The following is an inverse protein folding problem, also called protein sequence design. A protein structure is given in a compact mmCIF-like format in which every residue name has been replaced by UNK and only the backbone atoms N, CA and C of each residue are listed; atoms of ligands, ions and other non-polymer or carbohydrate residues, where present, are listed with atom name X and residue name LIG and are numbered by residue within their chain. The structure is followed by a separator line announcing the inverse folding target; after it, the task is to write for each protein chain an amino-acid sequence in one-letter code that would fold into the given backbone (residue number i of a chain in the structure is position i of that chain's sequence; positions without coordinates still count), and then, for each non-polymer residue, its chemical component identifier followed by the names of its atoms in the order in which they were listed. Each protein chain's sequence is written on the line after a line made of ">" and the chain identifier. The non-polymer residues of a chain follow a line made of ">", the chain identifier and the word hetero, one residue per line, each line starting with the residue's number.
data_IF_865666019389
#
_entry.id   IF_865666019389
#
_cell.length_a   1.000
_cell.length_b   1.000
_cell.length_c   1.000
_cell.angle_alpha   90.00
_cell.angle_beta   90.00
_cell.angle_gamma   90.00
#
_symmetry.space_group_name_H-M   'P 1'
#
loop_
_entity.id
_entity.type
_entity.pdbx_description
1 polymer ?
#
# COMPACT_ATOMS: atom_id res chain seq x y z
N UNK A 1 -27.13 17.43 4.96
CA UNK A 1 -26.27 17.91 3.54
C UNK A 1 -26.67 19.07 2.37
N UNK A 2 -26.05 20.00 2.65
CA UNK A 2 -26.12 21.84 2.25
C UNK A 2 -25.76 21.72 0.84
N UNK A 3 -26.83 22.40 0.01
CA UNK A 3 -26.56 22.59 -1.27
C UNK A 3 -25.78 22.65 -1.84
N UNK A 4 -24.82 23.35 -1.00
CA UNK A 4 -23.57 23.34 -1.85
C UNK A 4 -22.58 22.19 -2.10
N UNK A 5 -22.70 21.38 -1.10
CA UNK A 5 -21.85 20.14 -1.60
C UNK A 5 -22.26 19.32 -2.34
N UNK A 6 -23.95 19.18 -2.52
CA UNK A 6 -24.61 18.43 -3.61
C UNK A 6 -23.97 18.85 -5.11
N UNK A 7 -23.79 20.04 -5.10
CA UNK A 7 -23.28 20.95 -6.10
C UNK A 7 -22.04 20.60 -6.52
N UNK A 8 -20.80 20.95 -5.50
CA UNK A 8 -19.66 20.01 -5.56
C UNK A 8 -19.55 19.20 -6.06
N UNK A 9 -19.97 17.99 -5.17
CA UNK A 9 -20.26 16.76 -5.90
C UNK A 9 -20.65 16.04 -6.98
N UNK A 10 -21.76 16.96 -7.49
CA UNK A 10 -22.26 16.21 -9.06
C UNK A 10 -21.43 17.24 -10.20
N UNK A 11 -20.70 18.54 -9.87
CA UNK A 11 -20.19 19.18 -10.82
C UNK A 11 -18.37 18.97 -10.93
N UNK A 12 -17.96 18.82 -9.41
CA UNK A 12 -16.35 18.07 -9.45
C UNK A 12 -16.28 16.83 -9.16
N UNK A 13 -17.08 16.16 -8.87
CA UNK A 13 -17.21 14.61 -8.89
C UNK A 13 -16.26 13.86 -7.26
N UNK A 14 -16.37 15.01 -6.35
CA UNK A 14 -16.07 15.05 -4.99
C UNK A 14 -16.12 16.03 -3.50
N UNK A 15 -15.50 16.51 -2.40
CA UNK A 15 -16.32 17.12 -2.08
C UNK A 15 -14.89 17.93 -1.11
N UNK A 16 -15.28 19.47 -0.54
CA UNK A 16 -13.83 19.68 0.26
C UNK A 16 -13.23 20.02 1.26
N UNK A 17 -14.17 18.61 1.73
CA UNK A 17 -14.10 18.71 2.97
C UNK A 17 -14.14 17.16 3.43
N UNK A 18 -13.15 16.66 4.84
CA UNK A 18 -12.80 15.50 5.44
C UNK A 18 -14.02 15.09 6.48
N UNK A 19 -14.97 13.79 6.64
CA UNK A 19 -15.79 13.39 7.16
C UNK A 19 -14.96 13.39 8.63
N UNK A 20 -16.10 13.18 9.54
CA UNK A 20 -15.31 13.16 11.11
C UNK A 20 -14.52 12.29 11.16
N UNK A 21 -14.31 10.71 11.16
CA UNK A 21 -13.50 9.84 11.27
C UNK A 21 -12.40 10.10 10.18
N UNK A 22 -12.35 10.73 9.07
CA UNK A 22 -11.28 10.99 8.49
C UNK A 22 -10.38 12.06 8.81
N UNK A 23 -10.73 12.69 9.40
CA UNK A 23 -10.38 13.87 10.54
C UNK A 23 -9.65 13.47 11.24
N UNK A 24 -10.18 12.70 12.20
CA UNK A 24 -10.12 11.70 13.40
C UNK A 24 -8.97 10.99 12.99
N UNK A 25 -8.68 10.35 12.47
CA UNK A 25 -7.31 9.31 11.66
C UNK A 25 -6.46 10.39 11.39
N UNK A 26 -6.46 11.39 10.77
CA UNK A 26 -5.57 12.31 10.00
C UNK A 26 -4.90 13.10 11.46
N UNK A 27 -5.81 13.56 12.38
CA UNK A 27 -5.62 14.54 13.62
C UNK A 27 -4.40 13.33 14.76
N UNK A 28 -5.32 12.08 14.67
CA UNK A 28 -4.85 11.27 15.25
C UNK A 28 -2.63 10.42 14.97
N UNK A 29 -2.96 10.68 13.66
CA UNK A 29 -1.55 10.51 13.06
C UNK A 29 -0.57 11.91 12.77
N UNK A 30 -1.18 12.84 12.42
CA UNK A 30 -0.36 14.55 12.98
C UNK A 30 0.11 14.48 14.35
N UNK A 31 -0.79 14.19 15.32
CA UNK A 31 -0.24 14.38 16.71
C UNK A 31 1.19 13.65 16.92
N UNK A 32 1.34 12.34 16.29
CA UNK A 32 2.55 11.37 16.48
C UNK A 32 3.52 11.65 15.60
N UNK A 33 3.56 12.89 14.51
CA UNK A 33 4.55 13.33 13.67
C UNK A 33 5.71 14.30 14.73
N UNK A 34 7.05 13.72 14.38
CA UNK A 34 7.79 14.95 15.10
C UNK A 34 7.34 16.57 14.43
N UNK A 35 7.43 17.67 14.86
CA UNK A 35 7.18 19.30 14.96
C UNK A 35 7.00 19.61 13.55
N UNK A 36 8.74 18.92 12.55
CA UNK A 36 8.91 19.75 11.47
C UNK A 36 8.17 18.76 10.29
N UNK A 37 8.16 17.42 10.12
CA UNK A 37 6.90 16.78 9.56
C UNK A 37 5.44 16.92 9.85
N UNK A 38 4.97 17.35 10.93
CA UNK A 38 3.84 18.01 11.62
C UNK A 38 2.88 19.33 10.76
N UNK A 39 4.26 20.20 10.34
CA UNK A 39 3.90 21.20 10.19
C UNK A 39 4.07 21.14 8.38
N UNK A 40 4.75 19.66 7.72
CA UNK A 40 4.86 20.02 6.83
C UNK A 40 2.94 18.97 6.40
N UNK A 41 2.94 18.17 6.84
CA UNK A 41 1.39 17.51 6.69
C UNK A 41 0.33 18.79 6.69
N UNK A 42 0.80 19.64 7.87
CA UNK A 42 -0.94 20.48 7.99
C UNK A 42 -0.80 21.33 7.00
N UNK A 43 0.60 21.99 6.41
CA UNK A 43 0.59 22.77 5.04
C UNK A 43 -0.10 22.05 4.10
N UNK A 44 0.23 20.74 3.92
CA UNK A 44 -0.63 19.92 3.10
C UNK A 44 -1.80 19.99 3.04
N UNK A 45 -2.36 20.10 4.27
CA UNK A 45 -3.86 19.74 4.84
C UNK A 45 -4.81 20.81 4.61
N UNK A 46 -3.97 22.69 4.67
CA UNK A 46 -4.41 23.54 4.47
C UNK A 46 -4.86 23.33 2.70
N UNK A 47 -3.98 23.29 2.08
CA UNK A 47 -3.45 23.07 0.46
C UNK A 47 -4.44 21.66 0.06
N UNK A 48 -5.92 21.18 0.42
CA UNK A 48 -6.34 19.86 0.01
C UNK A 48 -7.67 21.00 -0.92
N UNK A 49 -7.79 20.57 -1.67
CA UNK A 49 -8.91 21.26 -3.25
C UNK A 49 -9.59 20.21 -3.09
N UNK A 50 -9.61 18.77 -3.03
CA UNK A 50 -10.89 17.96 -3.36
C UNK A 50 -10.14 17.00 -2.97
N UNK A 51 -11.25 16.02 -2.73
CA UNK A 51 -11.80 15.07 -2.13
C UNK A 51 -12.69 14.02 -2.39
N UNK A 52 -12.18 13.06 -3.29
CA UNK A 52 -12.92 11.86 -3.56
C UNK A 52 -13.18 10.94 -2.77
N UNK A 53 -14.19 10.02 -3.00
CA UNK A 53 -14.36 8.91 -2.35
C UNK A 53 -14.77 7.82 -3.38
N UNK A 54 -14.86 6.54 -3.41
CA UNK A 54 -14.44 5.54 -4.40
C UNK A 54 -14.65 4.15 -3.30
N UNK A 55 -15.47 3.15 -3.85
CA UNK A 55 -15.94 2.10 -3.25
C UNK A 55 -16.75 2.16 -1.61
N UNK A 56 -17.71 3.03 -1.64
CA UNK A 56 -18.67 3.49 -0.76
C UNK A 56 -17.74 3.72 0.11
N UNK A 57 -16.59 4.82 -0.03
CA UNK A 57 -15.39 5.51 1.00
C UNK A 57 -14.36 4.43 1.95
N UNK A 58 -14.14 3.09 1.27
CA UNK A 58 -13.19 2.57 1.03
C UNK A 58 -12.17 2.89 0.65
N UNK A 59 -12.09 4.43 -0.07
CA UNK A 59 -10.79 5.01 -0.54
C UNK A 59 -11.41 6.13 -0.87
N UNK A 60 -10.50 6.97 0.17
CA UNK A 60 -10.40 8.57 0.05
C UNK A 60 -9.62 9.26 -0.74
N UNK A 61 -8.90 9.77 -2.02
CA UNK A 61 -8.44 10.32 -2.86
C UNK A 61 -8.45 11.87 -2.52
N UNK A 62 -7.17 12.06 -2.10
CA UNK A 62 -6.90 13.82 -2.07
C UNK A 62 -6.11 14.62 -2.96
N UNK A 63 -6.88 15.41 -3.15
CA UNK A 63 -6.39 16.46 -4.20
C UNK A 63 -5.83 17.89 -3.62
N UNK A 64 -4.60 17.88 -3.52
CA UNK A 64 -3.87 18.75 -3.21
C UNK A 64 -3.85 19.90 -4.58
N UNK A 65 -4.00 21.29 -3.93
CA UNK A 65 -3.78 22.40 -4.43
C UNK A 65 -2.16 22.59 -5.26
N UNK A 66 -1.98 22.53 -6.10
CA UNK A 66 -0.94 23.10 -6.43
C UNK A 66 0.37 22.05 -6.07
N UNK A 67 0.03 21.06 -6.11
CA UNK A 67 0.89 19.79 -5.85
C UNK A 67 2.55 19.73 -5.70
N UNK A 68 2.87 20.77 -6.87
CA UNK A 68 4.08 20.66 -7.40
C UNK A 68 4.91 21.75 -6.38
N UNK A 69 4.04 22.53 -6.02
CA UNK A 69 4.75 23.59 -4.98
C UNK A 69 4.57 23.27 -3.77
N UNK A 70 3.59 21.93 -3.33
CA UNK A 70 3.41 21.51 -1.81
C UNK A 70 4.74 20.78 -1.73
N UNK A 71 5.53 21.08 -0.09
CA UNK A 71 6.12 20.44 0.58
C UNK A 71 5.82 19.02 0.71
N UNK A 72 6.73 17.88 0.51
CA UNK A 72 6.37 16.62 0.45
C UNK A 72 7.19 16.55 2.22
N UNK A 73 6.46 15.53 2.86
CA UNK A 73 7.54 14.58 3.35
C UNK A 73 8.75 13.62 2.80
N UNK A 74 9.79 13.71 2.94
CA UNK A 74 11.38 13.41 2.77
C UNK A 74 10.55 11.34 2.65
N UNK A 75 10.96 11.02 1.71
CA UNK A 75 10.18 9.81 1.25
C UNK A 75 11.59 8.64 0.56
N UNK A 76 11.24 7.44 0.94
CA UNK A 76 12.15 6.37 0.14
C UNK A 76 11.66 6.07 -1.27
N UNK A 77 10.56 6.09 -0.99
CA UNK A 77 9.36 5.62 -2.02
C UNK A 77 8.58 6.41 -2.82
N UNK A 78 8.02 6.13 -3.81
CA UNK A 78 7.28 6.94 -4.86
C UNK A 78 6.07 7.05 -4.04
N UNK A 79 5.51 6.05 -3.80
CA UNK A 79 3.98 5.79 -2.69
C UNK A 79 4.09 4.80 -1.60
N UNK A 80 4.38 5.29 -0.91
CA UNK A 80 4.22 4.57 0.65
C UNK A 80 3.53 4.77 1.74
N UNK A 81 2.28 3.59 2.49
CA UNK A 81 2.38 3.97 3.58
C UNK A 81 2.72 3.97 4.72
N UNK A 82 2.79 5.84 5.32
CA UNK A 82 3.48 6.08 5.94
C UNK A 82 2.88 5.02 8.10
N UNK A 83 1.48 5.29 7.52
CA UNK A 83 0.76 4.63 9.14
C UNK A 83 -0.45 3.59 8.79
N UNK A 84 -0.85 2.97 10.05
CA UNK A 84 -2.10 1.89 10.11
C UNK A 84 -2.73 2.93 11.14
N UNK A 85 -3.96 3.46 10.71
CA UNK A 85 -4.52 3.66 11.81
C UNK A 85 -5.37 2.61 12.08
N UNK A 86 -5.94 2.31 13.49
CA UNK A 86 -7.07 1.26 13.84
C UNK A 86 -8.11 2.09 14.78
N UNK A 87 -9.28 1.53 14.38
CA UNK A 87 -10.59 2.59 15.30
C UNK A 87 -10.57 1.46 16.53
N UNK A 88 -10.57 2.03 17.43
CA UNK A 88 -11.08 1.24 18.69
C UNK A 88 -12.06 0.38 18.56
N UNK A 89 -12.05 -0.63 18.96
CA UNK A 89 -13.55 -1.69 19.23
C UNK A 89 -14.16 -2.01 17.96
N UNK A 90 -13.24 -1.49 16.81
CA UNK A 90 -14.10 -2.14 15.58
C UNK A 90 -12.69 -2.83 14.55
N UNK A 91 -13.13 -3.82 13.91
CA UNK A 91 -12.48 -4.07 12.86
C UNK A 91 -11.51 -3.44 11.40
N UNK A 92 -12.08 -2.32 11.80
CA UNK A 92 -11.71 -1.51 10.63
C UNK A 92 -10.30 -0.70 11.08
N UNK A 93 -9.54 -0.68 9.98
CA UNK A 93 -8.10 0.03 9.82
C UNK A 93 -8.24 0.73 8.49
N UNK A 94 -7.19 1.85 8.92
CA UNK A 94 -7.56 2.78 7.65
C UNK A 94 -5.78 3.06 7.59
N UNK A 95 -5.07 2.53 6.22
CA UNK A 95 -3.99 2.85 5.90
C UNK A 95 -3.73 4.51 5.24
N UNK A 96 -2.68 5.27 5.73
CA UNK A 96 -2.59 6.73 5.38
C UNK A 96 -1.66 6.64 4.40
N UNK A 97 -1.91 7.02 3.13
CA UNK A 97 -1.16 6.66 2.38
C UNK A 97 -0.13 8.23 1.44
N UNK A 98 0.97 7.83 1.07
CA UNK A 98 1.56 9.60 0.42
C UNK A 98 1.87 8.80 -0.77
N UNK A 99 1.94 9.64 -1.55
CA UNK A 99 3.04 9.62 -2.84
C UNK A 99 3.50 10.77 -3.16
N UNK A 100 4.97 10.47 -3.46
CA UNK A 100 5.91 11.32 -3.54
C UNK A 100 6.01 12.55 -2.04
N UNK A 101 5.71 12.15 -1.07
CA UNK A 101 5.74 12.63 0.27
C UNK A 101 4.51 13.23 0.48
N UNK A 102 3.55 13.04 0.04
CA UNK A 102 2.24 13.87 -0.47
C UNK A 102 1.01 13.04 0.23
N UNK A 103 0.18 13.33 1.05
CA UNK A 103 -0.71 12.92 1.26
C UNK A 103 -2.03 12.41 0.43
N UNK A 104 -1.70 11.23 -0.09
CA UNK A 104 -2.41 10.80 -1.46
C UNK A 104 -3.83 10.53 -1.08
N UNK A 105 -3.70 9.12 -0.02
CA UNK A 105 -5.02 8.29 0.23
C UNK A 105 -4.87 8.17 1.41
N UNK A 106 -6.04 7.91 1.75
CA UNK A 106 -6.99 7.11 2.89
C UNK A 106 -7.29 5.66 2.53
N UNK A 107 -7.32 4.50 3.18
CA UNK A 107 -7.39 3.22 2.56
C UNK A 107 -8.03 2.45 3.47
N UNK A 108 -9.30 1.93 3.98
CA UNK A 108 -10.28 1.65 4.68
C UNK A 108 -10.16 0.53 3.99
N UNK A 109 -9.96 -0.77 5.28
CA UNK A 109 -10.44 -2.33 4.98
C UNK A 109 -11.47 -2.59 5.08
N UNK A 110 -12.58 -1.94 4.98
CA UNK A 110 -14.24 -1.98 5.07
C UNK A 110 -14.52 -0.64 5.03
N UNK A 111 -15.97 -0.43 4.21
CA UNK A 111 -16.78 0.52 4.00
C UNK A 111 -16.88 1.53 5.10
N UNK A 112 -16.45 2.53 5.77
CA UNK A 112 -16.62 3.22 7.21
C UNK A 112 -18.48 3.97 7.64
N UNK A 113 -18.97 3.67 6.51
CA UNK A 113 -20.45 4.06 6.13
C UNK A 113 -21.18 3.43 7.61
N UNK A 114 -20.68 2.84 8.58
CA UNK A 114 -21.11 2.59 9.77
C UNK A 114 -20.96 3.34 11.10
N UNK A 115 -19.33 4.52 10.83
CA UNK A 115 -18.51 4.70 11.36
C UNK A 115 -19.02 6.08 11.66
N UNK A 116 -20.12 6.84 10.39
CA UNK A 116 -20.69 8.03 10.75
C UNK A 116 -21.87 8.15 11.61
N UNK A 117 -22.29 7.09 11.96
CA UNK A 117 -23.69 7.03 12.97
C UNK A 117 -23.22 6.68 14.78
N UNK A 118 -21.81 6.49 14.65
CA UNK A 118 -21.17 5.84 16.39
C UNK A 118 -20.60 6.95 16.36
N UNK A 119 -20.23 6.92 17.77
CA UNK A 119 -19.33 7.59 18.57
C UNK A 119 -17.73 6.97 18.30
N UNK A 120 -17.33 8.12 17.58
CA UNK A 120 -15.66 7.60 17.06
C UNK A 120 -15.00 7.56 18.19
N UNK A 121 -14.53 6.19 18.40
CA UNK A 121 -13.97 5.79 19.96
C UNK A 121 -12.38 6.70 19.58
N UNK A 122 -11.51 6.11 20.19
CA UNK A 122 -10.11 6.26 19.95
C UNK A 122 -8.96 5.97 18.31
N UNK A 123 -8.77 6.15 17.91
CA UNK A 123 -7.53 5.41 16.96
C UNK A 123 -6.23 5.69 17.33
N UNK A 124 -6.05 4.04 17.43
CA UNK A 124 -4.51 4.14 17.57
C UNK A 124 -3.79 4.07 16.74
N UNK A 125 -2.82 4.47 16.36
CA UNK A 125 -1.96 4.92 14.88
C UNK A 125 -0.82 4.17 15.26
N UNK A 126 -0.22 3.51 14.10
CA UNK A 126 1.33 2.91 13.93
C UNK A 126 2.20 2.99 13.08
N UNK A 127 3.07 3.95 13.35
CA UNK A 127 3.84 4.36 12.26
C UNK A 127 4.61 3.49 11.86
N UNK A 128 4.97 2.73 10.12
CA UNK A 128 6.22 2.51 9.77
C UNK A 128 7.33 3.00 9.86
N UNK A 129 8.09 2.21 9.92
CA UNK A 129 9.84 3.08 9.87
C UNK A 129 10.18 3.38 8.49
N UNK A 130 8.99 3.69 7.66
CA UNK A 130 9.42 4.29 6.32
C UNK A 130 10.25 5.95 6.25
N UNK A 131 10.26 6.44 7.78
CA UNK A 131 10.82 7.65 7.96
C UNK A 131 12.10 8.22 8.15
N UNK A 132 12.46 6.89 8.48
CA UNK A 132 13.90 6.83 8.90
C UNK A 132 15.53 6.12 8.94
N UNK A 133 15.18 5.08 7.91
CA UNK A 133 16.55 4.36 7.35
C UNK A 133 16.57 3.89 5.57
N UNK A 134 17.23 4.07 5.15
CA UNK A 134 17.60 3.81 3.98
C UNK A 134 17.65 2.47 4.04
N UNK A 135 16.90 1.51 3.09
CA UNK A 135 16.91 0.02 3.47
C UNK A 135 18.27 -0.58 3.21
N UNK A 136 19.06 -1.41 4.11
CA UNK A 136 20.47 -1.85 3.47
C UNK A 136 20.46 -2.45 2.52
N UNK A 137 21.73 -2.33 1.96
CA UNK A 137 21.64 -3.76 0.58
C UNK A 137 21.79 -5.14 1.62
N UNK A 138 21.41 -6.27 1.01
CA UNK A 138 21.39 -7.68 1.19
C UNK A 138 22.56 -7.99 1.17
N UNK A 139 23.16 -9.00 2.38
CA UNK A 139 24.06 -9.87 2.48
C UNK A 139 23.82 -10.74 0.91
N UNK A 140 24.68 -11.33 0.42
CA UNK A 140 24.77 -12.60 -0.68
C UNK A 140 23.73 -13.35 -0.10
N UNK A 141 22.99 -14.42 -0.74
CA UNK A 141 21.45 -14.95 -0.63
C UNK A 141 22.10 -16.45 -0.06
N UNK A 142 21.34 -16.72 0.91
CA UNK A 142 22.10 -18.29 1.60
C UNK A 142 21.40 -19.36 0.30
N UNK A 143 22.74 -20.20 0.25
CA UNK A 143 23.13 -21.12 -0.20
C UNK A 143 21.48 -22.27 -0.58
N UNK A 144 20.82 -22.42 -1.63
CA UNK A 144 19.28 -23.19 -1.74
C UNK A 144 18.45 -22.16 -1.57
N UNK A 145 18.31 -21.36 -1.17
CA UNK A 145 17.20 -20.44 -0.85
C UNK A 145 16.26 -20.20 -1.66
N UNK A 146 15.08 -19.27 -1.96
CA UNK A 146 14.66 -19.04 -2.91
C UNK A 146 14.51 -18.05 -3.78
N UNK A 147 15.24 -16.93 -3.21
CA UNK A 147 15.98 -15.92 -3.73
C UNK A 147 17.40 -16.40 -4.74
N UNK A 148 18.28 -17.31 -4.29
CA UNK A 148 19.19 -18.23 -4.99
C UNK A 148 18.35 -18.56 -6.63
N UNK A 149 17.23 -19.66 -6.63
CA UNK A 149 16.11 -20.14 -7.49
C UNK A 149 15.85 -18.55 -8.70
N UNK A 150 15.33 -17.72 -7.52
CA UNK A 150 15.30 -16.16 -8.54
C UNK A 150 16.32 -16.00 -9.22
N UNK A 151 17.42 -15.62 -8.42
CA UNK A 151 18.40 -14.97 -9.50
C UNK A 151 19.04 -16.21 -10.68
N UNK A 152 18.65 -17.62 -10.80
CA UNK A 152 19.04 -18.37 -11.82
C UNK A 152 18.33 -17.99 -12.85
N UNK A 153 17.08 -17.19 -12.66
CA UNK A 153 16.13 -17.00 -14.36
C UNK A 153 16.16 -15.72 -14.37
N UNK A 154 16.68 -14.53 -13.30
CA UNK A 154 16.40 -13.09 -13.68
C UNK A 154 17.72 -12.61 -12.85
N UNK A 155 18.24 -11.30 -13.57
CA UNK A 155 19.42 -10.76 -12.81
C UNK A 155 18.53 -9.71 -11.55
N UNK A 156 19.04 -9.97 -10.17
CA UNK A 156 18.04 -9.44 -9.27
C UNK A 156 18.90 -8.21 -9.17
N UNK A 157 18.50 -6.68 -8.71
CA UNK A 157 18.95 -5.77 -8.74
C UNK A 157 18.25 -5.28 -7.30
N UNK A 158 18.59 -4.17 -7.03
CA UNK A 158 18.06 -3.28 -5.59
C UNK A 158 17.68 -4.20 -4.60
N UNK A 159 18.88 -5.26 -4.29
CA UNK A 159 18.32 -6.44 -3.45
C UNK A 159 18.40 -5.91 -2.04
N UNK A 160 17.23 -5.68 -0.93
CA UNK A 160 17.07 -5.02 0.25
C UNK A 160 17.33 -6.31 1.42
N UNK A 161 18.13 -6.08 2.11
CA UNK A 161 18.47 -7.28 3.38
C UNK A 161 16.76 -7.53 4.79
N UNK A 162 16.88 -8.78 4.41
CA UNK A 162 15.30 -8.90 5.63
C UNK A 162 14.87 -8.06 6.84
N UNK A 163 14.63 -8.08 7.29
CA UNK A 163 13.93 -6.96 8.39
C UNK A 163 14.23 -8.57 9.25
N UNK A 164 14.29 -8.16 10.49
CA UNK A 164 14.78 -9.07 11.70
C UNK A 164 13.15 -9.43 12.32
N UNK A 165 12.62 -8.73 11.87
CA UNK A 165 10.88 -9.40 12.11
C UNK A 165 9.96 -8.80 11.27
N UNK A 166 9.86 -9.84 9.75
CA UNK A 166 9.17 -9.01 9.01
C UNK A 166 7.20 -9.48 9.00
N UNK A 167 6.90 -8.33 9.77
CA UNK A 167 5.30 -8.34 9.87
C UNK A 167 4.64 -7.55 9.04
N UNK A 168 3.91 -8.07 8.14
CA UNK A 168 3.24 -7.82 7.17
C UNK A 168 2.32 -6.84 7.89
N UNK A 169 2.21 -5.94 8.15
CA UNK A 169 1.78 -4.87 9.20
C UNK A 169 -0.10 -4.42 8.38
N UNK A 170 -0.80 -5.19 9.24
CA UNK A 170 -1.78 -4.88 8.71
C UNK A 170 -2.80 -5.86 8.32
N UNK A 171 -1.82 -6.85 7.51
CA UNK A 171 -2.66 -8.21 6.59
C UNK A 171 -2.69 -8.91 7.67
N UNK A 172 -4.49 -9.48 7.65
CA UNK A 172 -4.62 -9.99 8.17
C UNK A 172 -4.44 -11.76 8.21
N UNK A 173 -4.93 -11.46 6.93
CA UNK A 173 -4.52 -13.02 5.75
C UNK A 173 -3.39 -13.93 5.79
N UNK A 174 -3.29 -15.30 6.04
CA UNK A 174 -2.25 -16.26 5.83
C UNK A 174 -1.21 -15.61 4.88
N UNK A 175 -0.29 -15.74 5.64
CA UNK A 175 1.53 -15.36 4.61
C UNK A 175 1.30 -16.82 3.49
N UNK A 176 1.79 -17.45 2.58
CA UNK A 176 2.30 -18.44 1.90
C UNK A 176 3.53 -18.63 2.25
N UNK A 177 3.89 -20.03 2.66
CA UNK A 177 5.39 -20.17 3.34
C UNK A 177 6.71 -19.75 2.30
N UNK A 178 5.78 -20.05 1.35
CA UNK A 178 7.30 -19.35 0.14
C UNK A 178 7.08 -18.02 -0.04
N UNK A 179 6.52 -17.02 0.67
CA UNK A 179 6.93 -15.79 0.69
C UNK A 179 7.30 -15.49 1.96
N UNK A 180 7.23 -16.49 2.52
CA UNK A 180 7.26 -16.10 4.38
C UNK A 180 8.87 -16.25 4.24
N UNK A 181 9.96 -17.56 3.33
CA UNK A 181 10.93 -18.13 3.13
C UNK A 181 11.52 -16.92 2.22
N UNK A 182 10.88 -16.45 1.06
CA UNK A 182 11.59 -15.28 0.73
C UNK A 182 12.23 -13.93 1.85
N UNK A 183 10.66 -13.84 2.45
CA UNK A 183 10.88 -12.51 3.53
C UNK A 183 11.87 -12.23 4.63
N UNK A 184 12.35 -13.63 4.50
CA UNK A 184 13.60 -14.22 5.63
C UNK A 184 15.06 -14.18 4.69
N UNK A 185 14.78 -13.87 3.45
CA UNK A 185 16.03 -14.01 2.55
C UNK A 185 16.03 -12.52 2.05
N UNK A 186 15.41 -11.61 1.53
CA UNK A 186 15.35 -10.55 1.52
C UNK A 186 13.73 -9.42 1.79
N UNK A 187 14.02 -8.33 2.11
CA UNK A 187 12.84 -7.80 2.06
C UNK A 187 12.78 -6.36 1.01
N UNK A 188 12.89 -6.94 -0.14
CA UNK A 188 12.62 -6.50 -1.53
C UNK A 188 13.92 -6.77 -2.90
N UNK A 189 13.40 -6.48 -4.04
CA UNK A 189 14.33 -6.33 -5.12
C UNK A 189 13.48 -6.21 -6.24
N UNK A 190 14.36 -5.59 -7.37
CA UNK A 190 13.88 -5.86 -8.61
C UNK A 190 14.26 -6.45 -9.79
N UNK A 191 13.35 -7.32 -10.97
CA UNK A 191 13.94 -7.98 -11.94
C UNK A 191 13.34 -8.13 -12.84
N UNK A 192 14.19 -7.51 -14.06
CA UNK A 192 13.45 -6.87 -15.43
C UNK A 192 12.24 -5.53 -14.72
N UNK A 193 11.37 -5.97 -15.32
CA UNK A 193 10.27 -4.59 -14.99
C UNK A 193 9.12 -5.22 -13.33
N UNK A 194 10.03 -6.27 -13.12
CA UNK A 194 9.22 -6.42 -11.96
C UNK A 194 9.79 -5.82 -10.60
N UNK A 195 9.31 -5.64 -9.93
CA UNK A 195 9.36 -4.52 -8.25
C UNK A 195 9.09 -5.82 -7.63
N UNK A 196 9.47 -6.36 -6.45
CA UNK A 196 9.01 -6.96 -5.36
C UNK A 196 9.32 -6.49 -4.10
N UNK A 197 8.06 -6.08 -3.21
CA UNK A 197 7.86 -4.57 -2.27
C UNK A 197 8.30 -5.82 -0.71
N UNK A 198 8.93 -6.76 -0.85
CA UNK A 198 9.05 -7.76 0.69
C UNK A 198 7.95 -7.62 1.70
N UNK A 199 8.39 -7.09 3.01
CA UNK A 199 7.03 -6.73 4.05
C UNK A 199 6.41 -5.77 4.01
N UNK A 200 6.53 -4.68 3.21
CA UNK A 200 5.35 -3.41 3.05
C UNK A 200 5.31 -3.65 1.83
N UNK A 201 4.11 -4.66 1.24
CA UNK A 201 3.84 -4.48 0.18
C UNK A 201 2.62 -3.47 -0.15
N UNK A 202 2.60 -2.81 -1.33
CA UNK A 202 1.29 -1.98 -1.55
C UNK A 202 -0.15 -2.35 -1.56
N UNK A 203 -1.16 -1.39 -1.34
CA UNK A 203 -2.42 -1.98 -0.74
C UNK A 203 -3.33 -1.47 -2.30
N UNK A 204 -4.02 -2.55 -2.92
CA UNK A 204 -5.46 -2.02 -3.80
C UNK A 204 -6.42 -1.98 -3.12
N UNK A 205 -7.39 -1.14 -3.22
CA UNK A 205 -8.49 -1.09 -2.65
C UNK A 205 -9.55 -1.35 -3.85
N UNK A 206 -10.30 -2.39 -3.73
CA UNK A 206 -10.85 -2.86 -5.10
C UNK A 206 -12.92 -2.73 -4.11
N UNK A 207 -14.00 -3.05 -4.98
CA UNK A 207 -14.60 -2.59 -4.24
C UNK A 207 -15.35 -3.59 -2.97
N UNK A 208 -15.21 -5.01 -3.79
CA UNK A 208 -15.45 -6.36 -2.41
C UNK A 208 -14.25 -6.08 -1.74
N UNK A 209 -13.02 -6.33 -2.15
CA UNK A 209 -12.12 -6.57 -1.40
C UNK A 209 -10.69 -6.14 -1.90
N UNK A 210 -9.62 -5.86 -0.33
CA UNK A 210 -8.62 -4.93 -1.17
C UNK A 210 -7.29 -5.64 -0.64
N UNK A 211 -6.28 -5.34 -1.68
CA UNK A 211 -5.39 -6.61 -2.02
C UNK A 211 -4.02 -6.19 -1.64
N UNK A 212 -3.23 -7.29 -1.06
CA UNK A 212 -1.57 -6.98 -0.67
C UNK A 212 -1.10 -6.97 -2.24
N UNK A 213 -0.43 -5.91 -2.76
CA UNK A 213 0.34 -6.46 -4.01
C UNK A 213 1.85 -6.35 -3.48
N UNK A 214 2.32 -7.99 -3.70
CA UNK A 214 3.90 -7.87 -3.45
C UNK A 214 4.79 -8.39 -4.33
N UNK A 215 4.61 -8.05 -5.84
CA UNK A 215 4.86 -8.08 -6.61
C UNK A 215 4.29 -7.54 -7.77
N UNK A 216 4.84 -6.49 -8.82
CA UNK A 216 4.13 -5.71 -10.04
C UNK A 216 5.17 -5.63 -11.00
N UNK A 217 4.33 -5.48 -12.40
CA UNK A 217 5.38 -5.18 -13.12
C UNK A 217 4.84 -3.71 -13.87
N UNK A 218 3.74 -2.98 -13.37
CA UNK A 218 3.06 -1.86 -14.15
C UNK A 218 1.82 -2.61 -14.50
N UNK A 219 1.88 -3.73 -15.08
CA UNK A 219 0.23 -4.46 -15.65
C UNK A 219 -0.04 -5.19 -15.10
N UNK A 220 0.62 -6.03 -14.71
CA UNK A 220 0.22 -7.13 -13.39
C UNK A 220 0.89 -7.18 -11.82
N UNK A 221 0.02 -7.73 -11.31
CA UNK A 221 0.69 -7.50 -9.86
C UNK A 221 -0.03 -9.23 -9.10
N UNK A 222 0.97 -9.79 -8.27
CA UNK A 222 1.00 -10.24 -7.33
C UNK A 222 0.17 -10.38 -6.43
N UNK A 223 -0.81 -11.20 -5.97
CA UNK A 223 -1.39 -10.05 -4.35
C UNK A 223 -2.12 -10.93 -3.96
N UNK A 224 -2.43 -11.13 -2.35
CA UNK A 224 -3.29 -11.74 -1.17
C UNK A 224 -4.38 -10.70 -1.08
N UNK A 225 -5.57 -11.05 -1.24
CA UNK A 225 -6.83 -10.35 -0.80
C UNK A 225 -6.65 -10.53 1.11
N UNK A 226 -7.18 -9.21 1.26
CA UNK A 226 -7.26 -8.90 3.39
C UNK A 226 -8.26 -10.02 3.50
N UNK A 227 -8.08 -10.07 4.90
CA UNK A 227 -9.11 -11.16 5.38
C UNK A 227 -9.53 -12.43 5.29
N UNK A 228 -9.05 -13.05 3.78
CA UNK A 228 -8.80 -14.53 3.77
C UNK A 228 -8.33 -15.03 4.74
N UNK A 229 -8.81 -16.28 5.08
CA UNK A 229 -8.79 -17.76 5.76
C UNK A 229 -7.85 -18.68 5.45
N UNK A 230 -7.31 -18.25 3.98
CA UNK A 230 -6.27 -19.48 3.10
C UNK A 230 -5.33 -18.21 2.33
N UNK A 231 -4.19 -18.87 2.17
CA UNK A 231 -2.86 -18.33 1.62
C UNK A 231 -3.10 -18.92 0.10
N UNK A 232 -3.94 -17.85 -0.56
CA UNK A 232 -4.12 -17.88 -1.86
C UNK A 232 -3.40 -16.92 -2.16
N UNK A 233 -2.64 -17.24 -3.58
CA UNK A 233 -2.43 -16.31 -4.51
C UNK A 233 -3.01 -15.58 -5.71
N UNK A 234 -3.46 -14.38 -5.78
CA UNK A 234 -3.72 -13.80 -7.40
C UNK A 234 -3.06 -13.21 -7.83
N UNK A 235 -3.73 -12.99 -9.12
CA UNK A 235 -3.28 -12.21 -10.62
C UNK A 235 -4.28 -11.18 -10.75
N UNK A 236 -3.53 -9.92 -10.32
CA UNK A 236 -4.33 -8.79 -10.23
C UNK A 236 -3.73 -8.37 -11.97
N UNK A 237 -4.42 -8.62 -13.32
CA UNK A 237 -4.65 -7.23 -13.98
C UNK A 237 -4.78 -5.88 -14.13
N UNK A 238 -4.07 -4.94 -14.00
CA UNK A 238 -4.52 -3.95 -13.71
C UNK A 238 -4.74 -3.26 -14.88
N UNK A 239 -4.60 -3.71 -16.25
CA UNK A 239 -5.09 -3.03 -17.64
C UNK A 239 -6.66 -3.55 -17.33
N UNK A 240 -6.74 -4.77 -17.18
CA UNK A 240 -8.49 -4.87 -17.26
C UNK A 240 -9.00 -4.96 -16.47
N UNK A 241 -8.54 -4.52 -14.97
CA UNK A 241 -9.70 -4.42 -13.45
C UNK A 241 -9.79 -5.81 -13.09
N UNK A 242 -8.80 -7.00 -13.63
CA UNK A 242 -9.37 -8.44 -13.52
C UNK A 242 -8.58 -9.10 -12.12
N UNK A 243 -9.05 -10.10 -11.24
CA UNK A 243 -8.17 -10.49 -10.59
C UNK A 243 -8.48 -12.41 -10.77
N UNK A 244 -7.78 -12.78 -10.70
CA UNK A 244 -7.80 -14.80 -11.11
C UNK A 244 -7.20 -14.85 -10.02
N UNK A 245 -7.46 -16.06 -9.54
CA UNK A 245 -6.76 -17.10 -8.66
C UNK A 245 -6.13 -17.81 -8.65
N UNK A 246 -4.62 -18.03 -8.53
CA UNK A 246 -3.77 -18.51 -8.98
C UNK A 246 -3.18 -20.18 -8.35
N UNK A 247 -2.63 -19.87 -7.40
CA UNK A 247 -1.78 -21.07 -6.29
C UNK A 247 -2.34 -20.72 -4.92
N UNK A 248 -1.54 -21.63 -4.18
CA UNK A 248 -1.74 -21.72 -2.49
C UNK A 248 -0.18 -21.26 -2.56
N UNK A 249 1.15 -20.74 -3.45
CA UNK A 249 2.24 -20.41 -3.66
C UNK A 249 2.90 -19.40 -4.20
N UNK A 250 3.90 -18.46 -3.52
CA UNK A 250 3.86 -17.26 -4.36
C UNK A 250 4.91 -17.06 -5.43
N UNK A 251 6.18 -18.29 -5.18
CA UNK A 251 7.22 -17.86 -5.74
C UNK A 251 7.17 -18.86 -7.24
N UNK A 252 6.26 -19.69 -7.32
CA UNK A 252 6.20 -20.67 -8.42
C UNK A 252 5.21 -18.79 -9.75
N UNK A 253 4.87 -18.54 -9.34
CA UNK A 253 3.76 -17.71 -10.54
C UNK A 253 4.82 -16.41 -10.40
N UNK A 254 5.40 -16.14 -9.90
CA UNK A 254 6.88 -14.77 -10.15
C UNK A 254 7.99 -15.70 -11.06
N UNK A 255 8.95 -16.93 -10.86
CA UNK A 255 9.20 -17.34 -11.82
C UNK A 255 8.76 -17.50 -12.87
N UNK A 256 7.57 -17.65 -13.35
CA UNK A 256 6.65 -18.05 -14.79
C UNK A 256 6.58 -16.88 -15.16
N UNK A 257 6.29 -15.78 -14.53
CA UNK A 257 6.31 -14.55 -15.19
C UNK A 257 7.59 -13.90 -15.45
N UNK A 258 8.41 -14.09 -14.67
CA UNK A 258 10.03 -13.77 -14.83
C UNK A 258 10.52 -14.20 -16.19
N UNK A 259 10.35 -16.10 -16.16
CA UNK A 259 10.76 -16.32 -17.32
C UNK A 259 10.16 -16.45 -18.82
N UNK A 260 8.65 -16.01 -18.84
CA UNK A 260 7.80 -15.54 -19.62
C UNK A 260 8.85 -14.10 -20.26
N UNK A 261 8.98 -13.36 -19.37
CA UNK A 261 9.42 -11.57 -19.98
C UNK A 261 11.05 -11.96 -20.72
N UNK A 262 11.95 -12.64 -19.64
CA UNK A 262 13.32 -12.84 -20.64
C UNK A 262 13.10 -13.87 -21.31
N UNK A 263 12.28 -14.40 -21.70
CA UNK A 263 12.13 -15.44 -22.81
C UNK A 263 11.72 -14.16 -24.56
N UNK A 264 10.28 -13.38 -24.12
CA UNK A 264 10.36 -12.26 -24.76
C UNK A 264 11.22 -11.36 -25.07
N UNK A 265 12.07 -11.01 -24.35
CA UNK A 265 13.42 -9.96 -24.19
C UNK A 265 14.64 -10.69 -25.09
N UNK A 266 14.33 -12.13 -25.41
CA UNK A 266 15.51 -12.67 -26.53
C UNK A 266 15.03 -12.59 -27.60
N UNK A 267 14.05 -12.93 -27.90
CA UNK A 267 13.00 -13.17 -29.50
C UNK A 267 12.92 -11.51 -30.58
N UNK A 268 13.41 -10.26 -29.51
CA UNK A 268 13.36 -8.89 -29.97
C UNK A 268 14.82 -8.23 -30.72
#
# INVERSE_FOLDING_TARGET
>A
MRIRELADRILYGGTKAFRDYERLVIRSFVSQLPDLERSVLENQLESVRLIQRFHQGKQVVVHLRGATSVLGLESASPEVRMADAFFENRSIRCGIVFSFGRLSSLEFSAPPGTLARIALGDVKVVLRECLNAPPKAAAIPPKGGVLERLAKVADLEEVLAPRENPKILGMVSPVPRDLAQLLAECDGFRAGSWTFYGSSPRTIVLEHTNYFLFAEDGEKALCIPDGESSPHIHLYDQVNDDVLAVTPTFVAPLLDMLREEFSRASNN
#
